data_IF_562750192377
#
_entry.id   IF_562750192377
#
_cell.length_a   1.000
_cell.length_b   1.000
_cell.length_c   1.000
_cell.angle_alpha   90.00
_cell.angle_beta   90.00
_cell.angle_gamma   90.00
#
_symmetry.space_group_name_H-M   'P 1'
#
loop_
_entity.id
_entity.type
_entity.pdbx_description
1 polymer ?
#
# COMPACT_ATOMS: atom_id res chain seq x y z
N UNK A 1 44.52 10.54 4.34
CA UNK A 1 43.49 10.72 5.42
C UNK A 1 44.54 11.17 6.53
N UNK A 2 43.32 11.69 7.43
CA UNK A 2 44.30 12.57 8.06
C UNK A 2 45.05 11.67 9.27
N UNK A 3 46.67 12.74 9.57
CA UNK A 3 47.48 11.77 10.16
C UNK A 3 47.96 12.12 11.61
N UNK A 4 47.92 11.47 12.82
CA UNK A 4 48.38 11.36 13.69
C UNK A 4 49.12 12.69 13.83
N UNK A 5 48.56 13.23 14.88
CA UNK A 5 50.08 14.72 15.49
C UNK A 5 51.05 14.37 16.38
N UNK A 6 51.31 12.88 17.06
CA UNK A 6 51.76 12.57 17.80
C UNK A 6 51.69 11.15 17.52
N UNK A 7 52.90 11.27 16.82
CA UNK A 7 53.20 9.67 15.68
C UNK A 7 53.90 9.02 17.33
N UNK A 8 54.46 9.15 18.05
CA UNK A 8 55.22 8.05 18.99
C UNK A 8 53.85 7.64 20.03
N UNK A 9 52.79 8.33 20.14
CA UNK A 9 51.88 8.32 20.91
C UNK A 9 51.27 7.16 20.61
N UNK A 10 50.98 7.37 18.86
CA UNK A 10 50.08 6.68 18.23
C UNK A 10 50.54 5.49 17.80
N UNK A 11 51.90 5.42 17.65
CA UNK A 11 52.51 3.94 17.83
C UNK A 11 52.55 2.92 18.71
N UNK A 12 52.57 3.62 19.74
CA UNK A 12 52.97 2.85 21.28
C UNK A 12 51.42 2.39 21.34
N UNK A 13 50.32 2.93 21.36
CA UNK A 13 48.99 3.00 21.26
C UNK A 13 48.59 1.77 20.27
N UNK A 14 49.14 1.96 18.81
CA UNK A 14 48.85 1.04 17.92
C UNK A 14 49.07 -0.86 18.33
N UNK A 15 50.98 -0.27 18.85
CA UNK A 15 51.24 -1.48 19.20
C UNK A 15 50.84 -2.36 20.46
N UNK A 16 49.99 -1.77 21.31
CA UNK A 16 49.46 -2.43 22.75
C UNK A 16 47.99 -2.98 21.69
N UNK A 17 47.19 -2.26 21.16
CA UNK A 17 45.99 -2.91 20.29
C UNK A 17 46.15 -3.59 19.59
N UNK A 18 47.19 -4.19 19.10
CA UNK A 18 47.16 -5.29 17.95
C UNK A 18 48.07 -6.10 18.80
N UNK A 19 48.61 -6.08 19.75
CA UNK A 19 48.95 -6.89 20.39
C UNK A 19 47.51 -7.51 21.53
N UNK A 20 46.79 -6.93 21.63
CA UNK A 20 45.64 -7.54 22.17
C UNK A 20 44.30 -7.89 20.99
N UNK A 21 44.62 -7.58 20.14
CA UNK A 21 43.60 -7.63 19.01
C UNK A 21 44.40 -8.04 17.54
N UNK A 22 44.81 -8.92 17.60
CA UNK A 22 45.90 -9.80 16.55
C UNK A 22 45.44 -9.60 14.84
N UNK A 23 43.81 -10.14 15.05
CA UNK A 23 43.06 -9.51 14.11
C UNK A 23 43.00 -8.61 13.47
N UNK A 24 43.26 -8.50 11.57
CA UNK A 24 42.87 -7.14 11.40
C UNK A 24 41.43 -6.73 11.18
N UNK A 25 40.73 -5.96 11.27
CA UNK A 25 39.34 -5.67 11.66
C UNK A 25 38.97 -4.35 11.47
N UNK A 26 37.68 -3.71 11.33
CA UNK A 26 37.28 -2.23 11.55
C UNK A 26 37.24 -2.35 12.70
N UNK A 27 36.78 -3.06 14.00
CA UNK A 27 36.54 -2.93 15.79
C UNK A 27 38.49 -2.66 16.11
N UNK A 28 39.17 -3.15 16.09
CA UNK A 28 40.70 -2.99 15.70
C UNK A 28 40.86 -1.63 15.15
N UNK A 29 40.74 -1.26 14.36
CA UNK A 29 41.07 0.58 13.31
C UNK A 29 40.92 1.25 14.71
N UNK A 30 39.43 1.08 14.85
CA UNK A 30 38.55 1.58 15.49
C UNK A 30 38.64 2.33 17.00
N UNK A 31 39.11 1.19 17.72
CA UNK A 31 39.81 0.94 19.04
C UNK A 31 41.05 1.83 19.14
N UNK A 32 41.77 1.47 18.33
CA UNK A 32 43.00 2.40 17.88
C UNK A 32 42.93 3.88 18.20
N UNK A 33 42.08 4.34 16.96
CA UNK A 33 41.25 5.64 17.20
C UNK A 33 40.67 5.65 18.52
N UNK A 34 40.05 5.44 19.14
CA UNK A 34 39.60 5.74 20.61
C UNK A 34 40.22 5.98 21.45
N UNK A 35 41.43 4.96 21.66
CA UNK A 35 42.08 4.73 22.49
C UNK A 35 43.57 6.16 22.17
N UNK A 36 43.55 6.44 20.95
CA UNK A 36 44.55 7.38 20.62
C UNK A 36 44.29 8.75 20.91
N UNK A 37 42.83 8.98 20.95
CA UNK A 37 42.06 10.03 20.90
C UNK A 37 41.80 10.58 22.69
N UNK A 38 41.46 9.38 23.03
CA UNK A 38 41.30 9.58 24.98
C UNK A 38 43.05 9.58 25.44
N UNK A 39 44.36 9.16 24.84
CA UNK A 39 44.95 9.53 25.51
C UNK A 39 46.01 10.84 24.89
N UNK A 40 45.87 10.98 23.58
CA UNK A 40 46.08 12.73 23.51
C UNK A 40 45.27 13.51 23.89
N UNK A 41 43.97 13.41 24.49
CA UNK A 41 43.03 14.36 25.09
C UNK A 41 44.07 14.77 26.71
N UNK A 42 44.16 13.46 27.28
CA UNK A 42 44.69 13.26 28.45
C UNK A 42 46.62 14.41 28.91
N UNK A 43 46.88 14.17 27.55
CA UNK A 43 48.41 14.48 27.16
C UNK A 43 48.38 16.09 26.93
N UNK A 44 47.38 16.55 25.92
CA UNK A 44 47.49 18.13 24.88
C UNK A 44 46.43 18.43 25.20
N UNK A 45 45.00 17.91 26.34
CA UNK A 45 44.10 18.64 26.38
C UNK A 45 42.79 18.47 25.28
N UNK A 46 42.59 20.02 24.99
CA UNK A 46 41.48 20.02 24.23
C UNK A 46 41.87 20.65 22.60
N UNK A 47 43.37 20.43 22.15
CA UNK A 47 44.06 20.27 20.86
C UNK A 47 43.50 19.10 19.88
N UNK A 48 43.45 19.04 18.78
CA UNK A 48 43.35 18.53 17.69
C UNK A 48 44.22 17.27 17.53
N UNK A 49 43.35 16.03 17.59
CA UNK A 49 44.40 14.83 17.35
C UNK A 49 45.28 14.45 16.28
N UNK A 50 44.92 14.86 15.12
CA UNK A 50 44.92 14.54 14.03
C UNK A 50 45.18 15.86 12.96
N UNK A 51 46.12 15.71 12.15
CA UNK A 51 46.26 16.83 11.11
C UNK A 51 45.63 16.29 10.14
N UNK A 52 45.36 17.95 8.96
CA UNK A 52 44.56 17.64 7.93
C UNK A 52 43.13 17.38 8.03
N UNK A 53 42.59 17.38 6.24
CA UNK A 53 41.17 17.41 6.05
C UNK A 53 40.69 16.28 6.49
N UNK A 54 39.36 16.28 7.37
CA UNK A 54 39.02 15.53 7.48
C UNK A 54 37.73 15.45 6.92
N UNK A 55 37.19 14.42 6.41
CA UNK A 55 35.82 13.85 5.87
C UNK A 55 35.41 14.12 7.06
N UNK A 56 33.97 14.69 6.91
CA UNK A 56 32.93 14.67 7.67
C UNK A 56 31.88 12.83 7.87
N UNK A 57 32.72 11.94 7.78
CA UNK A 57 32.05 10.61 8.19
C UNK A 57 31.33 11.18 9.76
N UNK A 58 29.87 10.97 9.64
CA UNK A 58 29.33 11.09 10.85
C UNK A 58 29.20 9.19 11.13
N UNK A 59 29.20 8.04 10.48
CA UNK A 59 29.41 6.40 11.00
C UNK A 59 30.09 6.27 11.47
N UNK A 60 31.29 6.46 11.35
CA UNK A 60 31.79 5.50 12.80
C UNK A 60 31.56 5.31 14.16
N UNK A 61 31.76 6.79 14.84
CA UNK A 61 30.54 6.95 16.45
C UNK A 61 29.67 6.38 16.42
N UNK A 62 28.34 6.43 15.20
CA UNK A 62 27.10 5.90 15.31
C UNK A 62 27.20 4.24 15.33
N UNK A 63 28.60 3.97 14.75
CA UNK A 63 28.88 2.48 14.35
C UNK A 63 29.17 1.22 15.45
N UNK A 64 30.25 2.63 16.32
CA UNK A 64 30.25 2.35 17.85
C UNK A 64 29.19 2.20 18.67
N UNK A 65 28.25 3.05 18.84
CA UNK A 65 27.10 3.01 19.38
C UNK A 65 26.18 1.86 19.11
N UNK A 66 25.80 1.58 18.02
CA UNK A 66 25.09 0.57 17.61
C UNK A 66 25.77 -0.64 18.14
N UNK A 67 26.77 -1.27 18.37
CA UNK A 67 27.52 -2.18 18.85
C UNK A 67 26.94 -3.62 17.89
N UNK A 68 28.02 -3.29 16.77
CA UNK A 68 27.91 -4.34 15.94
C UNK A 68 28.58 -6.22 16.51
N UNK A 69 27.38 -7.15 16.01
CA UNK A 69 27.65 -7.97 16.39
C UNK A 69 27.02 -9.11 15.19
N UNK A 70 27.86 -9.96 15.45
CA UNK A 70 27.85 -11.42 14.81
C UNK A 70 26.34 -12.24 15.34
N UNK A 71 25.94 -13.11 14.72
CA UNK A 71 24.62 -14.01 15.14
C UNK A 71 24.54 -14.47 16.72
N UNK A 72 25.78 -14.76 16.93
CA UNK A 72 26.06 -14.95 18.58
C UNK A 72 26.39 -14.12 19.55
N UNK A 73 26.26 -12.72 19.07
CA UNK A 73 26.87 -11.57 20.30
C UNK A 73 27.75 -11.08 19.92
N UNK A 74 28.98 -11.72 19.19
CA UNK A 74 30.17 -11.86 19.31
C UNK A 74 30.59 -10.67 18.77
N UNK A 75 32.22 -10.12 18.80
CA UNK A 75 32.87 -9.37 17.53
C UNK A 75 33.92 -10.56 17.01
N UNK A 76 34.35 -10.11 16.12
CA UNK A 76 34.70 -10.91 15.11
C UNK A 76 34.14 -11.90 14.20
N UNK A 77 35.44 -12.33 13.29
CA UNK A 77 34.78 -13.86 12.45
C UNK A 77 35.65 -15.12 13.11
N UNK A 78 34.46 -15.80 13.27
CA UNK A 78 34.82 -17.18 13.52
C UNK A 78 34.59 -18.43 12.66
N UNK A 79 33.04 -17.89 11.50
CA UNK A 79 32.73 -18.44 10.79
C UNK A 79 32.55 -17.79 9.03
N UNK A 80 33.07 -18.57 7.83
CA UNK A 80 32.91 -17.66 7.08
C UNK A 80 31.45 -17.01 6.77
N UNK A 81 30.72 -17.99 7.20
CA UNK A 81 28.89 -17.64 7.15
C UNK A 81 28.29 -16.58 8.58
N UNK A 82 29.72 -15.89 9.11
CA UNK A 82 29.18 -14.94 10.46
C UNK A 82 28.36 -13.67 9.58
N UNK A 83 27.11 -13.50 9.94
CA UNK A 83 26.50 -12.48 9.57
C UNK A 83 26.12 -11.17 10.39
N UNK A 84 26.98 -9.93 10.55
CA UNK A 84 26.94 -9.32 11.34
C UNK A 84 25.65 -7.92 11.40
N UNK A 85 25.08 -7.47 12.45
CA UNK A 85 24.08 -6.85 12.50
C UNK A 85 24.55 -6.10 13.47
N UNK A 86 23.64 -4.82 14.01
CA UNK A 86 23.99 -3.92 15.52
C UNK A 86 22.81 -4.48 16.54
N UNK A 87 23.55 -4.49 17.66
CA UNK A 87 22.58 -4.84 19.03
C UNK A 87 21.38 -3.67 18.92
N UNK A 88 21.85 -2.32 18.78
CA UNK A 88 20.80 -1.31 19.26
C UNK A 88 20.56 -0.63 17.97
N UNK A 89 19.66 -0.20 18.13
CA UNK A 89 19.13 0.57 17.19
C UNK A 89 19.22 2.09 17.29
N UNK A 90 20.23 2.83 16.76
CA UNK A 90 20.34 4.17 17.58
C UNK A 90 19.75 5.64 16.51
N UNK A 91 19.38 5.40 15.53
CA UNK A 91 18.66 6.08 14.21
C UNK A 91 17.59 5.13 13.27
N UNK A 92 16.62 5.92 12.82
CA UNK A 92 15.71 5.21 11.62
C UNK A 92 16.71 4.96 10.44
N UNK A 93 18.28 5.05 10.31
CA UNK A 93 19.05 4.82 9.10
C UNK A 93 19.53 3.35 10.12
N UNK A 94 19.43 2.86 11.41
CA UNK A 94 20.30 1.70 11.55
C UNK A 94 19.37 0.53 10.91
N UNK A 95 20.20 -0.28 10.31
CA UNK A 95 19.42 -1.35 10.10
C UNK A 95 19.04 -2.21 10.75
N UNK A 96 18.00 -3.38 10.66
CA UNK A 96 17.38 -4.54 11.36
C UNK A 96 18.84 -4.88 12.52
N UNK A 97 17.96 -4.79 13.75
CA UNK A 97 18.93 -6.12 14.56
C UNK A 97 19.27 -6.86 14.55
N UNK A 98 19.61 -7.90 15.02
CA UNK A 98 19.94 -9.47 15.55
C UNK A 98 18.59 -9.70 16.07
N UNK A 99 18.12 -9.16 17.09
CA UNK A 99 16.91 -9.41 17.91
C UNK A 99 15.84 -9.31 16.79
N UNK A 100 15.84 -8.65 16.11
CA UNK A 100 14.86 -8.24 15.15
C UNK A 100 14.46 -9.18 14.11
N UNK A 101 15.42 -9.74 13.76
CA UNK A 101 15.52 -11.53 12.66
C UNK A 101 14.87 -12.79 13.23
N UNK A 102 14.11 -13.14 12.44
CA UNK A 102 13.68 -14.39 12.85
C UNK A 102 14.94 -15.81 12.40
N UNK A 103 15.08 -16.66 13.32
CA UNK A 103 15.46 -18.05 13.24
C UNK A 103 15.54 -18.51 11.36
N UNK A 104 14.55 -18.27 10.80
CA UNK A 104 14.19 -18.41 9.07
C UNK A 104 15.76 -17.81 8.43
N UNK A 105 15.14 -16.26 8.76
CA UNK A 105 15.96 -15.24 8.21
C UNK A 105 17.40 -15.53 8.10
N UNK A 106 18.00 -15.81 9.38
CA UNK A 106 19.74 -15.57 10.01
C UNK A 106 20.00 -17.46 9.41
N UNK A 107 19.37 -18.19 9.25
CA UNK A 107 19.36 -19.52 8.30
C UNK A 107 19.68 -18.98 6.82
N UNK A 108 18.57 -18.18 6.49
CA UNK A 108 19.23 -17.97 4.65
C UNK A 108 20.45 -17.08 5.06
N UNK A 109 20.36 -15.91 5.53
CA UNK A 109 21.30 -14.82 5.05
C UNK A 109 22.80 -16.14 5.50
N UNK A 110 23.09 -16.85 6.88
CA UNK A 110 24.43 -17.71 6.63
C UNK A 110 24.45 -18.59 5.35
N UNK A 111 23.71 -19.17 4.99
CA UNK A 111 23.57 -19.79 3.70
C UNK A 111 24.24 -19.01 2.85
N UNK A 112 23.60 -17.44 2.40
CA UNK A 112 23.97 -16.52 1.39
C UNK A 112 25.28 -16.50 1.45
N UNK A 113 25.61 -16.08 2.88
CA UNK A 113 27.12 -15.90 3.05
C UNK A 113 28.32 -16.66 2.98
N UNK A 114 27.75 -17.85 3.14
CA UNK A 114 29.15 -18.86 2.67
C UNK A 114 28.87 -19.15 0.82
N UNK A 115 27.96 -19.23 0.44
CA UNK A 115 27.80 -19.17 -0.89
C UNK A 115 28.53 -18.28 -1.92
N UNK A 116 27.93 -16.96 -1.57
CA UNK A 116 27.97 -15.83 -2.46
C UNK A 116 29.15 -14.55 -1.66
N UNK A 117 29.69 -14.70 -0.36
CA UNK A 117 30.43 -13.99 0.24
C UNK A 117 29.97 -12.64 0.69
N UNK A 118 28.21 -12.35 0.63
CA UNK A 118 27.16 -11.35 0.66
C UNK A 118 25.95 -11.94 1.55
N UNK A 119 25.28 -10.73 1.74
CA UNK A 119 23.80 -10.93 2.32
C UNK A 119 23.06 -10.16 1.87
N UNK A 120 21.57 -10.25 1.41
CA UNK A 120 20.64 -9.62 1.02
C UNK A 120 20.00 -8.51 2.07
N UNK A 121 19.72 -7.57 1.64
CA UNK A 121 19.03 -6.67 2.38
C UNK A 121 17.91 -7.32 2.41
N UNK A 122 18.26 -7.43 4.31
CA UNK A 122 16.15 -7.60 4.84
C UNK A 122 15.46 -7.36 4.97
N UNK A 123 14.08 -7.58 4.93
CA UNK A 123 12.74 -7.11 4.61
C UNK A 123 12.77 -5.74 3.79
N UNK A 124 13.30 -5.72 2.89
CA UNK A 124 13.66 -4.77 1.55
C UNK A 124 12.07 -4.39 1.35
N UNK A 125 11.69 -3.67 1.56
CA UNK A 125 9.96 -2.76 1.35
C UNK A 125 10.64 -2.63 -0.32
N UNK A 126 9.25 -3.30 -0.98
CA UNK A 126 9.18 -2.95 -2.33
C UNK A 126 9.58 -1.76 -2.59
N UNK A 127 10.42 -0.91 -3.98
CA UNK A 127 10.07 0.52 -4.24
C UNK A 127 8.70 0.26 -5.08
N UNK A 128 7.85 1.91 -4.51
CA UNK A 128 6.69 2.27 -5.82
C UNK A 128 7.40 1.93 -7.01
N UNK A 129 6.24 1.35 -7.81
CA UNK A 129 6.61 0.99 -8.80
C UNK A 129 6.20 2.20 -9.87
N UNK A 130 7.13 2.43 -11.28
CA UNK A 130 6.55 3.62 -11.87
C UNK A 130 5.48 3.33 -13.05
N UNK A 131 4.90 4.83 -13.59
CA UNK A 131 3.90 4.34 -14.55
C UNK A 131 3.80 3.45 -15.32
N UNK A 132 5.63 3.62 -15.76
CA UNK A 132 6.42 3.12 -17.26
C UNK A 132 6.42 1.28 -16.77
N UNK A 133 6.77 0.89 -15.56
CA UNK A 133 6.56 -0.43 -15.14
C UNK A 133 5.41 -1.11 -14.60
N UNK A 134 4.22 -0.65 -14.55
CA UNK A 134 2.93 -0.47 -14.11
C UNK A 134 2.72 -1.24 -16.10
N UNK A 135 2.72 -0.24 -16.85
CA UNK A 135 2.23 -0.37 -18.15
C UNK A 135 2.90 -1.44 -19.00
N UNK A 136 4.16 -1.76 -18.86
CA UNK A 136 5.16 -3.04 -19.45
C UNK A 136 5.01 -4.41 -18.48
N UNK A 137 3.45 -4.72 -17.94
CA UNK A 137 3.16 -5.88 -17.25
C UNK A 137 2.66 -6.59 -18.27
N UNK A 138 2.94 -7.51 -18.30
CA UNK A 138 2.42 -8.72 -19.41
C UNK A 138 1.70 -9.57 -18.31
N UNK A 139 0.68 -9.08 -18.45
CA UNK A 139 -0.71 -9.70 -17.75
C UNK A 139 -0.94 -11.14 -18.08
N UNK A 140 -0.66 -11.73 -19.86
CA UNK A 140 -1.17 -12.75 -19.74
C UNK A 140 -0.20 -13.62 -19.03
N UNK A 141 1.20 -13.41 -18.86
CA UNK A 141 2.53 -13.89 -17.98
C UNK A 141 3.21 -13.45 -17.13
N UNK A 142 2.32 -12.94 -15.89
CA UNK A 142 2.79 -12.03 -14.56
C UNK A 142 3.89 -12.82 -14.09
N UNK A 143 5.37 -11.65 -13.74
CA UNK A 143 6.53 -12.35 -12.80
C UNK A 143 6.36 -12.03 -11.74
N UNK A 144 5.99 -13.41 -10.83
CA UNK A 144 6.02 -12.98 -9.60
C UNK A 144 5.01 -12.37 -8.89
N UNK A 145 4.73 -12.63 -7.64
CA UNK A 145 4.06 -12.00 -6.67
C UNK A 145 3.28 -10.50 -6.96
N UNK A 146 4.06 -9.65 -6.53
CA UNK A 146 3.81 -8.07 -7.36
C UNK A 146 2.88 -8.01 -8.76
N UNK A 147 3.45 -8.57 -9.54
CA UNK A 147 2.87 -8.23 -11.04
C UNK A 147 1.99 -9.59 -11.42
N UNK A 148 1.32 -10.32 -10.42
CA UNK A 148 0.33 -10.73 -10.20
C UNK A 148 -1.12 -9.96 -9.67
N UNK A 149 -0.58 -9.40 -8.39
CA UNK A 149 -1.33 -8.27 -8.31
C UNK A 149 -1.57 -7.32 -8.69
N UNK A 150 -0.98 -6.70 -9.70
CA UNK A 150 -1.06 -5.13 -10.65
C UNK A 150 -1.79 -5.76 -11.43
N UNK A 151 -2.20 -7.13 -12.13
CA UNK A 151 -2.74 -7.64 -13.14
C UNK A 151 -3.94 -7.87 -12.71
N UNK A 152 -4.48 -8.24 -11.25
CA UNK A 152 -5.35 -8.92 -10.90
C UNK A 152 -6.45 -7.31 -10.90
N UNK A 153 -5.72 -6.64 -10.10
CA UNK A 153 -6.38 -5.21 -9.27
C UNK A 153 -5.58 -4.31 -9.86
N UNK A 154 -4.25 -3.94 -10.68
CA UNK A 154 -3.59 -2.64 -10.68
C UNK A 154 -3.84 -1.61 -12.35
N UNK A 155 -4.27 -3.00 -12.99
CA UNK A 155 -4.89 -2.30 -14.41
C UNK A 155 -6.50 -1.36 -14.07
N UNK A 156 -6.51 -0.37 -13.95
CA UNK A 156 -7.75 0.52 -13.83
C UNK A 156 -8.29 0.18 -15.09
N UNK A 157 -9.17 -0.33 -15.53
CA UNK A 157 -10.13 -0.76 -16.47
C UNK A 157 -10.98 0.49 -16.49
N UNK A 158 -11.37 1.64 -17.62
CA UNK A 158 -11.65 2.69 -17.39
C UNK A 158 -13.08 2.14 -17.99
N UNK A 159 -13.72 1.23 -17.60
CA UNK A 159 -15.01 0.33 -17.94
C UNK A 159 -15.24 -0.56 -17.35
N UNK A 160 -16.73 -0.71 -17.09
CA UNK A 160 -17.20 -1.30 -16.99
C UNK A 160 -19.02 -1.47 -17.25
N UNK A 161 -19.60 -2.60 -16.61
CA UNK A 161 -20.72 -2.76 -17.35
C UNK A 161 -21.89 -3.57 -16.25
N UNK A 162 -23.06 -3.78 -16.28
CA UNK A 162 -23.43 -4.69 -15.75
C UNK A 162 -25.39 -4.86 -16.78
N UNK A 163 -25.30 -6.07 -16.53
CA UNK A 163 -26.47 -6.63 -17.37
C UNK A 163 -27.98 -7.03 -16.39
N UNK A 164 -28.97 -6.90 -16.81
CA UNK A 164 -30.11 -6.74 -16.29
C UNK A 164 -30.89 -7.66 -17.17
N UNK A 165 -30.77 -8.78 -16.87
CA UNK A 165 -31.07 -10.60 -17.58
C UNK A 165 -32.59 -9.77 -17.20
N UNK A 166 -33.56 -10.44 -17.85
CA UNK A 166 -35.14 -10.52 -18.49
C UNK A 166 -35.70 -10.93 -17.20
N UNK A 167 -36.06 -10.50 -16.76
CA UNK A 167 -37.15 -11.04 -15.07
C UNK A 167 -38.66 -9.95 -15.31
N UNK A 168 -39.86 -10.62 -15.15
CA UNK A 168 -40.86 -9.60 -15.14
C UNK A 168 -41.33 -8.98 -16.08
N UNK A 169 -40.50 -9.26 -17.37
CA UNK A 169 -40.33 -8.32 -18.60
C UNK A 169 -39.43 -7.04 -18.53
N UNK A 170 -38.47 -6.38 -17.52
CA UNK A 170 -37.61 -5.66 -17.40
C UNK A 170 -36.36 -6.53 -17.86
N UNK A 171 -35.42 -5.75 -18.66
CA UNK A 171 -34.34 -6.41 -19.29
C UNK A 171 -33.51 -4.93 -19.57
N UNK A 172 -32.20 -5.41 -19.69
CA UNK A 172 -31.09 -4.06 -20.04
C UNK A 172 -29.39 -3.99 -19.82
N UNK A 173 -28.87 -2.70 -19.96
CA UNK A 173 -27.76 -2.75 -19.72
C UNK A 173 -27.28 -1.30 -19.06
N UNK A 174 -26.31 -1.28 -18.26
CA UNK A 174 -25.55 -0.41 -17.45
C UNK A 174 -24.17 -0.15 -18.15
N UNK A 175 -23.71 0.70 -18.38
CA UNK A 175 -22.19 1.11 -18.79
C UNK A 175 -21.97 2.02 -17.71
N UNK A 176 -20.97 1.74 -17.09
CA UNK A 176 -19.83 2.69 -16.40
C UNK A 176 -18.21 2.94 -17.10
N UNK A 177 -18.70 3.98 -16.98
CA UNK A 177 -17.02 4.75 -18.08
C UNK A 177 -16.61 5.72 -16.68
N UNK A 178 -15.10 5.52 -16.47
CA UNK A 178 -14.34 6.54 -15.62
C UNK A 178 -13.58 7.78 -16.49
N UNK A 179 -14.52 8.43 -15.75
CA UNK A 179 -13.50 9.88 -16.78
C UNK A 179 -12.88 10.49 -15.42
N UNK A 180 -12.58 12.35 -16.23
CA UNK A 180 -11.65 12.74 -15.17
C UNK A 180 -12.27 13.39 -13.58
N UNK A 181 -13.95 13.46 -13.58
CA UNK A 181 -14.09 14.35 -12.67
C UNK A 181 -15.69 13.12 -11.86
N UNK A 182 -15.28 11.74 -12.51
CA UNK A 182 -16.13 10.61 -11.72
C UNK A 182 -16.24 9.65 -12.80
N UNK A 183 -17.39 9.10 -12.50
CA UNK A 183 -18.08 7.92 -13.56
C UNK A 183 -19.31 8.51 -14.10
N UNK A 184 -19.25 8.20 -15.49
CA UNK A 184 -20.04 8.25 -16.39
C UNK A 184 -20.91 7.17 -16.75
N UNK A 185 -22.43 6.92 -16.29
CA UNK A 185 -23.61 5.98 -16.48
C UNK A 185 -24.27 6.25 -17.33
N UNK A 186 -24.14 5.05 -18.08
CA UNK A 186 -25.06 5.15 -19.67
C UNK A 186 -25.98 3.55 -19.63
N UNK A 187 -27.29 4.14 -19.53
CA UNK A 187 -28.25 3.21 -19.55
C UNK A 187 -29.21 2.91 -20.49
N UNK A 188 -29.61 1.65 -20.30
CA UNK A 188 -30.82 1.27 -21.71
C UNK A 188 -31.29 0.14 -20.97
N UNK A 189 -33.00 -0.04 -21.01
CA UNK A 189 -33.39 -0.53 -19.86
C UNK A 189 -34.91 -0.57 -20.53
N UNK A 190 -35.21 -1.55 -20.46
CA UNK A 190 -36.51 -1.49 -21.08
C UNK A 190 -37.90 -2.83 -20.43
N UNK A 191 -38.92 -2.35 -20.49
CA UNK A 191 -39.72 -2.83 -19.94
C UNK A 191 -40.46 -2.53 -18.74
N UNK A 192 -40.30 -1.69 -17.94
CA UNK A 192 -40.50 -0.91 -17.29
C UNK A 192 -41.47 0.19 -17.38
N UNK A 193 -42.57 0.39 -16.08
CA UNK A 193 -43.74 0.95 -16.49
C UNK A 193 -43.61 2.77 -16.56
N UNK A 194 -44.15 3.24 -17.22
CA UNK A 194 -43.96 4.89 -17.49
C UNK A 194 -44.04 5.23 -16.13
N UNK A 195 -42.84 6.32 -16.16
CA UNK A 195 -42.84 7.11 -14.85
C UNK A 195 -41.07 7.75 -13.83
N UNK A 196 -40.69 7.73 -12.84
CA UNK A 196 -40.03 7.47 -12.13
C UNK A 196 -39.80 6.14 -11.24
N UNK A 197 -38.33 5.48 -11.33
CA UNK A 197 -37.72 4.48 -10.97
C UNK A 197 -36.24 4.56 -9.82
N UNK A 198 -36.30 4.19 -8.51
CA UNK A 198 -35.21 4.65 -7.88
C UNK A 198 -33.96 3.81 -8.87
N UNK A 199 -33.09 4.08 -8.70
CA UNK A 199 -32.13 3.46 -9.62
C UNK A 199 -30.63 3.37 -8.67
N UNK A 200 -29.94 2.69 -7.74
CA UNK A 200 -29.31 2.38 -6.52
C UNK A 200 -28.17 1.30 -7.15
N UNK A 201 -26.95 1.69 -6.65
CA UNK A 201 -25.74 0.65 -6.47
C UNK A 201 -25.74 0.07 -4.98
N UNK A 202 -25.46 -0.99 -5.01
CA UNK A 202 -26.13 -1.94 -3.71
C UNK A 202 -24.75 -2.45 -3.59
N UNK A 203 -24.40 -2.82 -1.74
CA UNK A 203 -23.27 -3.08 -1.48
C UNK A 203 -22.76 -4.62 -2.26
N UNK A 204 -23.58 -5.49 -2.40
CA UNK A 204 -23.13 -7.22 -2.59
C UNK A 204 -23.53 -7.35 -4.00
N UNK A 205 -22.77 -7.55 -4.77
CA UNK A 205 -22.69 -8.11 -5.99
C UNK A 205 -22.51 -9.51 -6.46
N UNK A 206 -22.21 -10.16 -5.64
CA UNK A 206 -22.91 -11.75 -5.41
C UNK A 206 -24.36 -12.14 -4.74
N UNK A 207 -24.89 -12.31 -5.50
CA UNK A 207 -26.57 -12.02 -5.29
C UNK A 207 -26.93 -13.37 -5.25
N UNK A 208 -26.56 -14.66 -6.30
CA UNK A 208 -27.49 -15.54 -6.86
C UNK A 208 -28.39 -15.35 -7.92
N UNK A 209 -28.70 -14.53 -8.67
CA UNK A 209 -29.80 -13.81 -8.98
C UNK A 209 -30.79 -13.31 -8.36
N UNK A 210 -30.96 -13.46 -6.94
CA UNK A 210 -31.82 -13.17 -6.07
C UNK A 210 -31.69 -11.81 -5.93
N UNK A 211 -32.51 -10.68 -6.54
CA UNK A 211 -31.79 -9.09 -5.80
C UNK A 211 -32.11 -8.57 -4.81
N UNK A 212 -32.65 -9.39 -3.75
CA UNK A 212 -32.89 -9.43 -2.57
C UNK A 212 -31.74 -9.09 -1.69
N UNK A 213 -30.67 -10.37 -1.87
CA UNK A 213 -29.53 -10.72 -1.37
C UNK A 213 -28.64 -9.55 -1.84
N UNK A 214 -28.80 -8.37 -2.17
CA UNK A 214 -27.88 -7.51 -3.16
C UNK A 214 -27.28 -6.74 -1.64
N UNK A 215 -27.78 -6.46 -0.64
CA UNK A 215 -27.78 -6.00 0.64
C UNK A 215 -28.53 -4.47 0.23
N UNK A 216 -27.71 -3.21 1.27
CA UNK A 216 -28.22 -1.93 1.19
C UNK A 216 -28.01 -1.15 0.29
N UNK A 217 -28.17 -0.40 -0.13
CA UNK A 217 -27.54 0.73 -0.61
C UNK A 217 -25.49 1.19 -0.31
N UNK A 218 -25.01 1.25 -1.08
CA UNK A 218 -23.47 1.29 -1.06
C UNK A 218 -23.19 2.42 -0.41
N UNK A 219 -22.62 2.25 1.00
CA UNK A 219 -22.46 3.61 2.03
C UNK A 219 -21.47 3.18 2.73
N UNK A 220 -20.09 3.53 1.99
CA UNK A 220 -18.79 3.55 2.87
C UNK A 220 -18.37 4.32 3.75
N UNK A 221 -19.40 5.54 3.93
CA UNK A 221 -19.29 6.62 4.84
C UNK A 221 -19.93 7.10 5.60
N UNK A 222 -21.23 6.00 6.06
CA UNK A 222 -22.23 5.73 7.24
C UNK A 222 -22.86 6.86 7.07
N UNK A 223 -23.30 7.50 5.18
CA UNK A 223 -24.44 8.75 5.55
C UNK A 223 -25.62 8.37 5.78
N UNK A 224 -26.85 8.94 5.89
CA UNK A 224 -28.02 8.83 5.37
C UNK A 224 -27.96 8.79 3.76
N UNK A 225 -29.26 8.10 3.47
CA UNK A 225 -29.78 8.10 2.01
C UNK A 225 -30.22 9.65 1.75
N UNK A 226 -29.64 10.01 0.31
CA UNK A 226 -30.29 11.12 0.30
C UNK A 226 -29.97 11.36 -1.62
N UNK A 227 -30.60 12.30 -1.89
CA UNK A 227 -30.72 12.32 -3.55
C UNK A 227 -29.48 12.66 -4.41
N UNK A 228 -28.85 12.52 -5.67
CA UNK A 228 -27.61 12.42 -6.04
C UNK A 228 -26.75 13.56 -6.08
N UNK A 229 -27.82 14.93 -6.22
CA UNK A 229 -26.44 16.19 -5.77
C UNK A 229 -26.47 16.53 -4.44
N UNK A 230 -26.83 15.68 -3.47
CA UNK A 230 -26.47 15.87 -2.16
C UNK A 230 -24.96 15.73 -1.59
N UNK A 231 -24.61 16.83 -1.22
CA UNK A 231 -23.36 16.81 -0.10
C UNK A 231 -22.80 15.22 0.48
N UNK A 232 -23.58 14.69 1.74
CA UNK A 232 -23.86 14.02 2.32
C UNK A 232 -25.12 12.78 1.63
N UNK A 233 -24.73 11.53 1.25
CA UNK A 233 -25.28 10.85 0.59
C UNK A 233 -24.95 9.53 0.77
N UNK A 234 -25.60 8.24 0.14
CA UNK A 234 -24.83 7.03 0.33
C UNK A 234 -24.42 7.22 -1.02
N UNK A 235 -23.03 6.34 -1.41
CA UNK A 235 -22.14 6.51 -2.65
C UNK A 235 -22.95 5.54 -3.63
N UNK A 236 -23.66 5.06 -3.30
CA UNK A 236 -24.86 4.10 -3.96
C UNK A 236 -26.27 5.15 -4.98
N UNK A 237 -26.26 5.81 -4.07
CA UNK A 237 -27.85 6.42 -4.29
C UNK A 237 -28.09 7.68 -5.90
N UNK A 238 -28.12 6.85 -6.75
CA UNK A 238 -28.60 7.19 -8.15
C UNK A 238 -29.34 8.43 -8.46
N UNK A 239 -30.68 8.35 -7.18
CA UNK A 239 -31.66 9.00 -8.02
C UNK A 239 -32.72 8.22 -8.15
N UNK A 240 -33.62 9.02 -9.17
CA UNK A 240 -34.33 7.93 -10.24
C UNK A 240 -34.04 7.92 -11.46
N UNK A 241 -34.27 7.15 -12.49
CA UNK A 241 -34.49 6.95 -14.08
C UNK A 241 -35.72 7.23 -14.44
N UNK A 242 -36.07 8.08 -15.63
CA UNK A 242 -37.38 7.75 -16.16
C UNK A 242 -38.17 7.16 -17.52
N UNK A 243 -38.70 6.81 -17.01
CA UNK A 243 -39.58 5.97 -18.33
C UNK A 243 -40.33 6.83 -18.86
N UNK A 244 -40.12 6.64 -20.53
CA UNK A 244 -41.25 7.32 -21.17
C UNK A 244 -41.54 6.24 -22.80
N UNK A 245 -42.79 6.34 -22.77
CA UNK A 245 -43.05 5.13 -23.74
C UNK A 245 -42.76 3.70 -23.50
N UNK A 246 -42.36 3.02 -22.45
CA UNK A 246 -41.49 1.97 -21.68
C UNK A 246 -40.24 2.11 -22.69
N UNK A 247 -39.79 3.19 -22.96
CA UNK A 247 -38.02 2.75 -22.78
C UNK A 247 -38.10 3.67 -21.89
N UNK A 248 -36.33 3.35 -21.58
CA UNK A 248 -35.74 3.98 -19.98
C UNK A 248 -34.21 4.04 -20.63
N UNK A 249 -34.00 5.43 -21.23
CA UNK A 249 -32.63 5.32 -21.62
C UNK A 249 -31.88 7.00 -21.13
N UNK A 250 -30.64 6.88 -20.50
CA UNK A 250 -30.05 7.99 -20.90
C UNK A 250 -28.91 7.84 -19.96
N UNK A 251 -27.99 9.73 -20.01
CA UNK A 251 -26.80 9.56 -19.55
C UNK A 251 -27.06 10.36 -18.14
N UNK A 252 -26.05 10.78 -17.44
CA UNK A 252 -25.32 10.84 -16.30
C UNK A 252 -23.82 10.94 -15.56
N UNK A 253 -23.10 11.71 -15.45
CA UNK A 253 -21.99 12.09 -14.47
C UNK A 253 -22.40 11.55 -12.99
N UNK A 254 -21.61 11.05 -11.77
CA UNK A 254 -22.09 10.93 -10.77
C UNK A 254 -20.30 11.29 -10.51
N UNK A 255 -19.98 11.97 -9.93
CA UNK A 255 -18.72 12.94 -9.38
C UNK A 255 -17.72 11.98 -7.98
N UNK A 256 -18.88 11.16 -6.76
CA UNK A 256 -18.40 10.69 -5.95
C UNK A 256 -18.29 8.82 -6.09
N UNK A 257 -18.91 8.43 -7.23
CA UNK A 257 -18.49 7.28 -7.80
C UNK A 257 -16.83 6.82 -8.21
N UNK A 258 -16.50 5.44 -8.40
CA UNK A 258 -15.28 5.45 -8.88
C UNK A 258 -15.61 3.94 -9.28
N UNK A 259 -14.39 3.92 -10.01
CA UNK A 259 -14.12 2.36 -10.59
C UNK A 259 -12.62 1.27 -9.65
N UNK A 260 -12.42 2.34 -8.58
CA UNK A 260 -10.90 2.04 -7.98
C UNK A 260 -11.38 2.80 -6.72
N UNK A 261 -10.60 2.65 -5.81
CA UNK A 261 -10.30 3.32 -4.14
C UNK A 261 -11.37 2.70 -3.73
N UNK A 262 -11.60 3.81 -2.47
CA UNK A 262 -12.89 3.84 -1.09
C UNK A 262 -13.86 3.82 -1.98
N UNK A 263 -14.33 4.51 -2.70
CA UNK A 263 -15.84 4.64 -3.86
C UNK A 263 -15.65 3.28 -4.83
N UNK A 264 -15.63 2.32 -4.85
CA UNK A 264 -14.99 1.57 -5.79
C UNK A 264 -16.51 1.07 -5.94
N UNK A 265 -17.12 1.12 -6.99
CA UNK A 265 -18.44 0.28 -7.29
C UNK A 265 -18.02 -1.37 -8.40
N UNK A 266 -16.95 -1.72 -8.40
CA UNK A 266 -16.50 -2.91 -9.35
C UNK A 266 -17.02 -3.76 -8.30
N UNK A 267 -17.54 -5.13 -8.41
CA UNK A 267 -17.91 -6.31 -8.02
C UNK A 267 -19.40 -6.03 -7.40
N UNK A 268 -19.72 -4.87 -7.26
CA UNK A 268 -21.07 -4.44 -6.39
C UNK A 268 -22.28 -4.63 -7.25
N UNK A 269 -23.55 -4.25 -6.95
CA UNK A 269 -24.70 -4.48 -7.93
C UNK A 269 -25.29 -3.01 -8.06
N UNK A 270 -25.83 -3.05 -9.41
CA UNK A 270 -27.00 -2.16 -9.82
C UNK A 270 -28.10 -2.14 -9.69
N UNK A 271 -29.31 -1.59 -8.99
CA UNK A 271 -30.60 -2.26 -8.77
C UNK A 271 -31.34 -0.95 -9.30
N UNK A 272 -32.98 -1.89 -9.96
CA UNK A 272 -33.86 -0.57 -10.62
C UNK A 272 -35.23 -0.84 -10.12
N UNK A 273 -35.39 -0.12 -9.47
CA UNK A 273 -36.78 -0.16 -7.62
C UNK A 273 -38.03 -0.23 -8.79
N UNK A 274 -39.13 -0.29 -8.51
CA UNK A 274 -40.74 -0.60 -8.70
C UNK A 274 -40.60 1.34 -8.56
N UNK A 275 -41.02 1.72 -7.35
CA UNK A 275 -41.44 3.32 -7.44
C UNK A 275 -40.25 4.42 -7.24
N UNK A 276 -41.11 5.50 -7.44
CA UNK A 276 -39.66 6.68 -7.19
C UNK A 276 -39.11 6.52 -5.85
N UNK A 277 -37.77 6.89 -6.26
CA UNK A 277 -37.07 7.52 -5.18
C UNK A 277 -37.15 8.69 -4.45
N UNK A 278 -38.06 8.99 -3.48
CA UNK A 278 -38.17 10.16 -2.88
C UNK A 278 -36.86 11.35 -2.74
N UNK A 279 -35.91 10.78 -2.58
CA UNK A 279 -34.56 11.23 -2.43
C UNK A 279 -34.14 11.63 -1.02
N UNK A 280 -34.57 10.98 0.46
CA UNK A 280 -34.60 10.86 1.31
C UNK A 280 -35.23 12.39 2.30
N UNK A 281 -36.48 12.64 1.09
CA UNK A 281 -37.54 14.13 1.96
C UNK A 281 -38.51 13.65 2.09
N UNK A 282 -38.86 12.12 2.13
CA UNK A 282 -39.85 11.74 3.14
C UNK A 282 -40.34 12.13 4.50
N UNK A 283 -41.17 12.03 5.45
CA UNK A 283 -41.40 12.46 6.60
C UNK A 283 -41.65 11.08 7.39
N UNK A 284 -40.84 9.90 6.75
CA UNK A 284 -40.36 8.09 7.60
C UNK A 284 -38.80 8.14 7.89
N UNK A 285 -38.75 7.02 8.84
CA UNK A 285 -37.27 6.88 8.56
C UNK A 285 -36.66 5.86 7.49
N UNK A 286 -37.82 5.18 6.74
CA UNK A 286 -37.39 4.43 4.89
C UNK A 286 -37.27 5.50 4.31
N UNK A 287 -37.17 6.44 4.31
CA UNK A 287 -36.97 7.91 3.29
C UNK A 287 -35.65 7.84 3.74
N UNK A 288 -34.63 8.25 4.54
CA UNK A 288 -33.43 8.23 4.99
C UNK A 288 -32.77 6.90 4.70
N UNK A 289 -33.31 5.95 4.95
CA UNK A 289 -32.93 4.53 4.18
C UNK A 289 -33.02 3.93 2.86
N UNK A 290 -33.61 4.05 2.01
CA UNK A 290 -33.85 3.47 0.89
C UNK A 290 -34.42 4.58 0.26
N UNK A 291 -35.16 5.79 0.41
CA UNK A 291 -35.92 6.66 -0.68
C UNK A 291 -37.44 6.20 -0.86
N UNK A 292 -38.14 5.33 0.22
CA UNK A 292 -39.28 4.81 -0.18
C UNK A 292 -39.57 3.90 -2.07
N UNK A 293 -38.10 3.66 -2.08
CA UNK A 293 -38.48 3.16 -3.55
C UNK A 293 -39.10 1.79 -3.55
N UNK A 294 -39.49 0.93 -2.97
CA UNK A 294 -39.84 -0.16 -3.05
C UNK A 294 -39.13 -1.48 -3.48
N UNK A 295 -40.06 -2.27 -4.27
CA UNK A 295 -39.93 -3.46 -4.82
C UNK A 295 -38.48 -3.24 -5.71
N UNK A 296 -37.50 -4.21 -5.92
CA UNK A 296 -36.00 -4.49 -6.43
C UNK A 296 -36.80 -5.44 -7.67
N UNK A 297 -37.20 -4.50 -8.91
CA UNK A 297 -37.45 -4.67 -9.74
C UNK A 297 -36.12 -5.77 -11.07
N UNK A 298 -34.91 -5.49 -10.75
CA UNK A 298 -34.09 -6.19 -11.50
C UNK A 298 -32.63 -5.56 -10.85
N UNK A 299 -31.59 -6.32 -11.26
CA UNK A 299 -30.69 -6.41 -10.58
C UNK A 299 -29.37 -7.05 -11.61
N UNK A 300 -28.09 -6.14 -11.33
CA UNK A 300 -27.02 -6.81 -12.26
C UNK A 300 -25.52 -6.63 -11.54
N UNK A 301 -24.84 -7.68 -11.45
CA UNK A 301 -23.44 -7.11 -11.12
C UNK A 301 -22.40 -6.16 -12.03
N UNK A 302 -21.76 -5.27 -11.47
CA UNK A 302 -21.01 -4.70 -12.61
C UNK A 302 -19.71 -5.18 -12.16
N UNK A 303 -19.26 -5.37 -13.73
CA UNK A 303 -18.10 -6.10 -13.70
C UNK A 303 -17.24 -5.20 -14.81
N UNK A 304 -16.11 -5.56 -14.95
CA UNK A 304 -15.11 -4.76 -16.21
C UNK A 304 -15.35 -5.46 -17.42
N UNK A 305 -15.28 -4.20 -17.95
CA UNK A 305 -15.52 -4.89 -19.39
C UNK A 305 -14.25 -3.98 -20.59
#
# INVERSE_FOLDING_TARGET
MPNPRDNILYNKIKKKVYKKNPKHSAYRSGILVQEYKKAFKKKYGSKNPYIGKKTKKIGLRRWFDEKWVNQRGEVGYKYKNDIYRPLKRITKRTPITHGELNKKEIKRARKLKYTKGRVNRFRKKGGVWTRKQKQNVNCKKPKGFSQRQHCNYGRVSKKAKAIFKKKNNVSGKVIFEQVKHGVRIKYDIKGLKNGKHGFHIHEIGNFNKDCLKAGPHFNPHGHKHSGRKSKKRHIGDLGNVITKNRKTKGSFIDKKLSLFGKNNIIGRSVIIHDLKDDLGKGKNDESLKTGNAGARLNCGKIVLS
#
